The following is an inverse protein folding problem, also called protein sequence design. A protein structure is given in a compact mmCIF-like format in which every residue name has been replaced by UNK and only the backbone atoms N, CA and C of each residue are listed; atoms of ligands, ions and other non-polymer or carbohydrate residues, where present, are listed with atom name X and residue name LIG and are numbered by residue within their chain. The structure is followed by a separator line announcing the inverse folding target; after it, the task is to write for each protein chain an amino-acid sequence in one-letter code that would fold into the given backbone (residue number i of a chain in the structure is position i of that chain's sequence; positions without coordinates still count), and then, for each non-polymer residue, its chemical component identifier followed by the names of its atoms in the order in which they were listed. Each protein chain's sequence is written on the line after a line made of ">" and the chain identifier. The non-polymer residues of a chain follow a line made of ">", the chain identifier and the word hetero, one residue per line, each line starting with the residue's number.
data_IF_036586678154
#
_entry.id   IF_036586678154
#
_cell.length_a   1.000
_cell.length_b   1.000
_cell.length_c   1.000
_cell.angle_alpha   90.00
_cell.angle_beta   90.00
_cell.angle_gamma   90.00
#
_symmetry.space_group_name_H-M   'P 1'
#
loop_
_entity.id
_entity.type
_entity.pdbx_description
1 polymer ?
#
# COMPACT_ATOMS: atom_id res chain seq x y z
N UNK A 1 -22.42 9.45 8.83
CA UNK A 1 -21.21 8.97 9.45
C UNK A 1 -20.42 8.30 8.25
N UNK A 2 -19.47 9.14 7.87
CA UNK A 2 -18.62 8.85 6.71
C UNK A 2 -17.19 7.49 6.57
N UNK A 3 -17.39 6.79 5.82
CA UNK A 3 -16.10 5.82 5.95
C UNK A 3 -15.44 6.45 4.61
N UNK A 4 -13.62 6.03 4.74
CA UNK A 4 -12.86 6.18 3.47
C UNK A 4 -12.39 4.74 3.37
N UNK A 5 -12.27 4.18 2.32
CA UNK A 5 -11.40 2.76 1.81
C UNK A 5 -10.57 3.23 1.22
N UNK A 6 -8.90 2.76 2.00
CA UNK A 6 -7.66 2.61 1.40
C UNK A 6 -8.04 0.96 0.72
N UNK A 7 -7.25 1.22 -0.82
CA UNK A 7 -6.72 -0.24 -1.33
C UNK A 7 -4.87 -0.35 -0.99
N UNK A 8 -4.88 -1.43 0.06
CA UNK A 8 -3.42 -1.76 0.38
C UNK A 8 -3.03 -2.87 -0.37
N UNK A 9 -1.50 -2.27 -1.07
CA UNK A 9 -0.28 -3.16 -1.91
C UNK A 9 0.42 -3.76 -1.06
N UNK A 10 1.38 -4.64 -1.42
CA UNK A 10 2.91 -4.53 -1.15
C UNK A 10 3.68 -3.95 -2.35
N UNK A 11 4.63 -3.23 -1.89
CA UNK A 11 5.39 -2.38 -2.92
C UNK A 11 6.27 -3.20 -3.55
N UNK A 12 7.06 -2.79 -4.78
CA UNK A 12 7.84 -3.25 -5.56
C UNK A 12 8.94 -3.74 -4.80
N UNK A 13 9.24 -2.22 -4.22
CA UNK A 13 10.72 -2.36 -3.63
C UNK A 13 10.57 -2.91 -1.79
N UNK A 14 9.54 -3.47 -1.65
CA UNK A 14 9.04 -3.84 -0.46
C UNK A 14 8.09 -2.90 0.34
N UNK A 15 7.60 -3.68 1.64
CA UNK A 15 6.54 -2.38 2.29
C UNK A 15 5.18 -2.47 1.62
N UNK A 16 4.70 -2.03 2.22
CA UNK A 16 3.65 -1.25 1.65
C UNK A 16 3.15 -0.06 0.76
N UNK A 17 2.11 0.04 0.08
CA UNK A 17 1.57 1.04 -0.71
C UNK A 17 -0.21 1.12 -0.04
N UNK A 18 -0.45 2.76 -0.18
CA UNK A 18 -2.29 2.74 0.69
C UNK A 18 -2.26 3.43 -0.33
N UNK A 19 -3.96 3.60 -1.36
CA UNK A 19 -4.44 4.58 -1.65
C UNK A 19 -5.85 4.45 -1.37
N UNK A 20 -6.33 5.57 -1.09
CA UNK A 20 -7.78 5.91 -1.32
C UNK A 20 -8.81 5.51 -2.49
N UNK A 21 -10.06 5.30 -2.34
CA UNK A 21 -10.65 4.90 -3.06
C UNK A 21 -11.93 6.04 -3.15
N UNK A 22 -11.86 6.85 -4.59
CA UNK A 22 -12.43 8.15 -4.26
C UNK A 22 -11.95 9.36 -4.11
N UNK A 23 -10.58 9.34 -3.57
CA UNK A 23 -9.97 10.54 -3.10
C UNK A 23 -8.52 10.60 -3.66
N UNK A 24 -7.59 11.64 -3.44
CA UNK A 24 -6.62 11.67 -3.99
C UNK A 24 -5.78 11.84 -2.94
N UNK A 25 -5.80 10.81 -2.20
CA UNK A 25 -4.85 10.64 -1.00
C UNK A 25 -4.23 9.10 -1.12
N UNK A 26 -2.83 8.93 -1.27
CA UNK A 26 -1.50 7.83 -1.76
C UNK A 26 -0.37 8.04 0.00
N UNK A 27 -0.38 7.24 0.34
CA UNK A 27 0.64 6.78 2.00
C UNK A 27 1.52 5.62 1.08
N UNK A 28 2.71 5.78 1.82
CA UNK A 28 3.51 4.70 2.19
C UNK A 28 4.31 4.36 2.88
N UNK A 29 4.42 2.57 3.59
CA UNK A 29 5.63 2.94 4.56
C UNK A 29 6.14 1.28 4.57
N UNK A 30 7.07 1.26 5.13
CA UNK A 30 7.99 -0.35 5.78
C UNK A 30 6.90 -1.50 6.09
N UNK A 31 6.19 -1.05 7.05
CA UNK A 31 5.62 -1.89 7.43
C UNK A 31 3.98 -1.18 8.02
N UNK A 32 2.96 -2.03 8.01
CA UNK A 32 1.45 -1.95 8.65
C UNK A 32 1.13 -0.97 9.66
N UNK A 33 2.44 -1.22 11.02
CA UNK A 33 1.54 -0.41 11.48
C UNK A 33 1.89 1.05 11.55
N UNK A 34 3.15 1.26 10.78
CA UNK A 34 3.66 3.03 9.77
C UNK A 34 2.71 3.39 9.15
N UNK A 35 2.33 1.94 8.23
CA UNK A 35 1.76 2.46 7.42
C UNK A 35 -0.18 3.47 7.76
N UNK A 36 -0.49 2.53 8.85
CA UNK A 36 -2.15 2.93 9.42
C UNK A 36 -1.63 4.21 10.17
N UNK A 37 -0.40 4.82 10.45
CA UNK A 37 -0.15 6.07 10.78
C UNK A 37 0.00 6.95 10.17
N UNK A 38 0.73 6.58 8.50
CA UNK A 38 0.84 7.49 7.30
C UNK A 38 -0.69 7.95 6.97
N UNK A 39 -1.28 6.73 6.58
CA UNK A 39 -2.81 6.80 6.31
C UNK A 39 -3.71 8.13 7.40
N UNK A 40 -3.67 7.87 8.57
CA UNK A 40 -3.95 8.85 9.46
C UNK A 40 -3.93 10.27 9.51
N UNK A 41 -2.54 10.52 8.96
CA UNK A 41 -1.43 11.57 9.22
C UNK A 41 -2.60 12.72 7.50
N UNK A 42 -2.28 11.62 6.65
CA UNK A 42 -2.68 12.25 5.34
C UNK A 42 -4.39 12.30 5.38
N UNK A 43 -5.46 11.88 5.64
CA UNK A 43 -6.52 12.03 5.76
C UNK A 43 -6.69 13.27 6.63
N UNK A 44 -6.00 13.42 7.59
CA UNK A 44 -6.12 14.13 8.44
C UNK A 44 -5.63 16.11 8.18
N UNK A 45 -4.13 15.98 6.88
CA UNK A 45 -4.02 16.78 5.93
C UNK A 45 -4.91 17.40 5.74
N UNK A 46 -5.45 15.93 4.14
CA UNK A 46 -6.44 16.51 3.28
C UNK A 46 -7.40 16.96 3.43
N UNK A 47 -8.31 16.58 4.84
CA UNK A 47 -9.63 17.42 5.37
C UNK A 47 -9.23 18.91 6.10
N UNK A 48 -9.14 19.89 5.64
CA UNK A 48 -9.44 20.97 6.18
C UNK A 48 -10.34 20.74 7.67
N UNK A 49 -11.55 20.88 6.98
CA UNK A 49 -12.72 20.50 8.18
C UNK A 49 -12.87 19.29 8.81
N UNK A 50 -12.62 19.53 9.82
CA UNK A 50 -12.68 18.29 11.26
C UNK A 50 -14.00 17.47 10.70
N UNK A 51 -15.61 18.40 10.57
CA UNK A 51 -16.44 18.13 10.35
C UNK A 51 -16.67 16.99 9.11
N UNK A 52 -16.10 17.02 8.09
CA UNK A 52 -15.83 16.12 6.75
C UNK A 52 -14.80 15.45 6.65
N UNK A 53 -14.21 14.95 7.80
CA UNK A 53 -13.53 13.88 8.05
C UNK A 53 -14.42 12.46 7.98
N UNK A 54 -13.60 11.42 7.55
CA UNK A 54 -13.95 10.35 7.44
C UNK A 54 -14.00 9.47 8.83
N UNK A 55 -14.57 9.19 9.48
CA UNK A 55 -15.09 9.06 11.41
C UNK A 55 -14.23 7.34 11.04
N UNK A 56 -14.16 6.80 10.13
CA UNK A 56 -13.65 5.19 9.96
C UNK A 56 -13.35 5.20 8.65
N UNK A 57 -11.68 4.60 8.76
CA UNK A 57 -10.94 3.75 7.91
C UNK A 57 -10.94 2.90 7.35
N UNK A 58 -10.77 2.27 6.39
CA UNK A 58 -10.83 0.95 5.96
C UNK A 58 -9.66 0.25 5.26
N UNK A 59 -8.68 -0.39 5.93
CA UNK A 59 -7.78 -0.74 4.83
C UNK A 59 -8.27 -1.95 4.04
N UNK A 60 -8.64 -1.71 3.18
CA UNK A 60 -8.65 -3.27 2.05
C UNK A 60 -7.33 -3.90 1.72
N UNK A 61 -6.47 -4.33 2.37
CA UNK A 61 -5.05 -5.30 1.86
C UNK A 61 -5.49 -6.30 0.91
N UNK A 62 -4.96 -6.59 0.00
CA UNK A 62 -4.82 -7.04 -1.59
C UNK A 62 -3.22 -7.85 -1.17
N UNK A 63 -3.03 -8.85 -0.91
CA UNK A 63 -1.64 -9.91 -1.12
C UNK A 63 -2.23 -10.33 -2.59
N UNK A 64 -1.42 -10.05 -3.54
CA UNK A 64 -1.20 -11.01 -4.75
C UNK A 64 -0.04 -11.19 -4.23
N UNK A 65 0.14 -12.96 -4.31
CA UNK A 65 0.93 -13.62 -4.62
C UNK A 65 1.95 -13.18 -6.48
N UNK A 66 3.01 -11.66 -6.31
CA UNK A 66 3.23 -11.45 -7.48
C UNK A 66 3.82 -12.51 -8.36
N UNK A 67 3.26 -13.27 -9.03
CA UNK A 67 3.77 -14.49 -9.52
C UNK A 67 5.23 -13.65 -10.89
N UNK A 68 4.73 -12.32 -11.20
CA UNK A 68 5.92 -11.56 -11.79
C UNK A 68 7.22 -11.46 -11.14
N UNK A 69 6.68 -11.61 -9.53
CA UNK A 69 8.14 -11.59 -8.94
C UNK A 69 8.88 -12.97 -9.05
N UNK A 70 7.91 -14.01 -8.75
CA UNK A 70 8.27 -15.49 -8.90
C UNK A 70 8.93 -15.49 -10.31
N UNK A 71 8.56 -14.89 -11.61
CA UNK A 71 9.47 -15.18 -12.93
C UNK A 71 10.31 -14.17 -12.61
N UNK A 72 10.59 -12.99 -12.44
CA UNK A 72 11.89 -12.25 -12.18
C UNK A 72 12.97 -13.16 -11.11
N UNK A 73 12.56 -13.92 -10.16
CA UNK A 73 13.43 -14.33 -9.37
C UNK A 73 13.72 -15.98 -10.05
N UNK A 74 12.70 -16.34 -10.56
CA UNK A 74 13.32 -18.04 -11.71
C UNK A 74 14.33 -17.21 -12.62
N UNK A 75 13.77 -16.44 -12.90
CA UNK A 75 15.04 -15.94 -14.56
C UNK A 75 16.40 -15.27 -13.69
N UNK A 76 16.30 -15.21 -12.85
CA UNK A 76 17.76 -14.82 -11.77
C UNK A 76 18.48 -15.69 -11.41
N UNK A 77 17.81 -17.03 -10.98
CA UNK A 77 18.23 -18.65 -10.83
C UNK A 77 18.50 -19.35 -11.89
N UNK A 78 17.79 -19.17 -12.97
CA UNK A 78 18.20 -19.40 -14.56
C UNK A 78 19.45 -19.19 -14.58
N UNK A 79 20.20 -17.76 -14.64
CA UNK A 79 21.16 -17.22 -14.71
C UNK A 79 22.28 -17.59 -13.86
N UNK A 80 22.21 -18.24 -12.71
CA UNK A 80 23.05 -18.58 -11.54
C UNK A 80 23.59 -19.93 -12.10
N UNK A 81 23.21 -20.24 -13.05
CA UNK A 81 23.58 -21.92 -13.34
C UNK A 81 24.64 -21.95 -15.04
N UNK A 82 24.80 -20.96 -15.10
CA UNK A 82 25.39 -20.81 -16.26
C UNK A 82 27.01 -19.89 -16.71
N UNK A 83 27.55 -20.08 -15.55
CA UNK A 83 29.09 -20.42 -15.59
C UNK A 83 29.59 -21.56 -15.43
N UNK A 84 30.16 -22.42 -16.04
CA UNK A 84 31.45 -22.92 -16.30
C UNK A 84 32.32 -22.99 -17.17
#
# INVERSE_FOLDING_TARGET
>A
MTEIVFLVEDAPEGGYTARALGESIFTEADDLQSLREMVKDAVNCHYDDRENRPKIIRLHIVRVINFYFFQIMLRQLENQVFQL
#
